data_IF_543106009547
#
_entry.id   IF_543106009547
#
_cell.length_a   1.000
_cell.length_b   1.000
_cell.length_c   1.000
_cell.angle_alpha   90.00
_cell.angle_beta   90.00
_cell.angle_gamma   90.00
#
_symmetry.space_group_name_H-M   'P 1'
#
loop_
_entity.id
_entity.type
_entity.pdbx_description
1 polymer ?
#
# COMPACT_ATOMS: atom_id res chain seq x y z
N UNK A 1 -5.05 6.58 0.26
CA UNK A 1 -6.01 8.01 0.82
C UNK A 1 -5.23 9.83 -0.15
N UNK A 2 -4.05 10.07 0.15
CA UNK A 2 -3.49 10.99 -0.15
C UNK A 2 -3.28 10.66 -1.61
N UNK A 3 -3.18 9.82 -2.37
CA UNK A 3 -2.48 9.25 -3.77
C UNK A 3 -3.43 10.42 -4.73
N UNK A 4 -4.61 10.30 -4.60
CA UNK A 4 -5.24 11.70 -5.53
C UNK A 4 -5.14 12.74 -5.54
N UNK A 5 -4.60 13.08 -4.14
CA UNK A 5 -4.31 14.41 -3.93
C UNK A 5 -2.76 15.22 -4.35
N UNK A 6 -1.66 13.87 -4.33
CA UNK A 6 -0.39 14.47 -5.07
C UNK A 6 -0.22 13.50 -6.18
N UNK A 7 -1.27 13.17 -6.94
CA UNK A 7 -0.94 12.90 -8.22
C UNK A 7 -0.02 11.44 -8.20
N UNK A 8 -0.50 10.94 -7.32
CA UNK A 8 0.82 9.91 -7.34
C UNK A 8 -0.13 8.26 -7.69
N UNK A 9 0.78 7.28 -8.70
CA UNK A 9 0.32 6.25 -9.15
C UNK A 9 0.23 4.99 -7.89
N UNK A 10 -0.71 4.23 -8.29
CA UNK A 10 -0.76 3.15 -7.22
C UNK A 10 0.28 2.52 -6.96
N UNK A 11 0.74 2.36 -5.82
CA UNK A 11 2.18 1.17 -5.63
C UNK A 11 1.61 0.14 -4.70
N UNK A 12 3.08 -0.62 -4.31
CA UNK A 12 2.79 -1.65 -3.16
C UNK A 12 3.89 -1.54 -2.77
N UNK A 13 3.76 -2.12 -1.32
CA UNK A 13 3.91 -2.09 -0.31
C UNK A 13 4.26 -3.77 0.88
N UNK A 14 5.18 -4.31 0.74
CA UNK A 14 5.53 -5.49 1.19
C UNK A 14 6.27 -5.92 1.87
N UNK A 15 5.57 -6.11 2.98
CA UNK A 15 6.62 -7.42 4.17
C UNK A 15 6.62 -8.59 3.88
N UNK A 16 8.24 -8.90 3.42
CA UNK A 16 8.82 -10.11 3.56
C UNK A 16 9.62 -10.51 4.00
N UNK A 17 9.84 -11.85 4.36
CA UNK A 17 11.00 -12.43 5.02
C UNK A 17 10.21 -13.62 5.57
N UNK A 18 11.14 -14.46 6.29
CA UNK A 18 10.66 -15.99 7.04
C UNK A 18 9.31 -15.90 7.48
N UNK A 19 8.61 -17.21 7.64
CA UNK A 19 7.82 -17.60 8.51
C UNK A 19 7.60 -17.47 10.15
N UNK A 20 6.64 -16.98 10.55
CA UNK A 20 6.40 -16.46 11.53
C UNK A 20 7.03 -15.34 12.31
N UNK A 21 7.28 -13.76 11.29
CA UNK A 21 7.59 -13.32 11.90
C UNK A 21 6.73 -12.12 12.39
N UNK A 22 5.25 -12.04 12.62
CA UNK A 22 4.65 -11.16 12.51
C UNK A 22 4.05 -10.50 11.38
N UNK A 23 4.16 -10.83 10.13
CA UNK A 23 3.92 -9.92 8.77
C UNK A 23 2.21 -10.20 9.16
N UNK A 24 1.38 -11.48 8.74
CA UNK A 24 0.24 -11.23 8.68
C UNK A 24 -0.65 -10.62 10.05
N UNK A 25 0.04 -10.23 10.95
CA UNK A 25 -0.24 -9.65 11.89
C UNK A 25 0.01 -8.20 12.14
N UNK A 26 1.43 -7.36 11.52
CA UNK A 26 1.32 -6.47 10.52
C UNK A 26 0.33 -5.79 9.71
N UNK A 27 0.26 -6.87 8.78
CA UNK A 27 -0.68 -5.91 7.46
C UNK A 27 -2.46 -6.29 8.47
N UNK A 28 -2.61 -6.99 9.68
CA UNK A 28 -3.75 -7.47 10.15
C UNK A 28 -4.14 -5.63 11.17
N UNK A 29 -3.06 -5.29 12.18
CA UNK A 29 -2.97 -3.97 12.44
C UNK A 29 -2.72 -3.03 11.73
N UNK A 30 -2.56 -3.15 10.50
CA UNK A 30 -2.73 -1.47 9.51
C UNK A 30 -3.81 -1.73 8.94
N UNK A 31 -4.42 -2.63 8.59
CA UNK A 31 -5.65 -2.49 8.11
C UNK A 31 -6.82 -2.17 9.22
N UNK A 32 -6.88 -2.36 10.56
CA UNK A 32 -6.92 -1.59 11.86
C UNK A 32 -7.41 -0.45 11.41
N UNK A 33 -6.20 0.21 11.27
CA UNK A 33 -6.23 2.27 10.98
C UNK A 33 -7.73 2.66 10.17
N UNK A 34 -8.21 1.42 9.40
CA UNK A 34 -9.49 1.72 8.42
C UNK A 34 -10.44 0.77 8.50
N UNK A 35 -10.24 -0.45 9.55
CA UNK A 35 -11.64 -0.74 9.31
C UNK A 35 -11.70 -2.27 10.04
N UNK A 36 -12.23 -3.30 10.43
CA UNK A 36 -12.00 -4.77 10.56
C UNK A 36 -10.64 -5.38 9.96
N UNK A 37 -10.46 -6.27 10.28
CA UNK A 37 -9.31 -7.52 9.90
C UNK A 37 -10.06 -8.29 8.80
N UNK A 38 -11.18 -8.16 8.37
CA UNK A 38 -11.63 -8.83 6.96
C UNK A 38 -11.62 -8.26 5.92
N UNK A 39 -10.71 -6.42 6.20
CA UNK A 39 -10.14 -5.97 4.98
C UNK A 39 -9.14 -6.78 4.49
N UNK A 40 -8.40 -7.66 4.84
CA UNK A 40 -7.63 -8.62 5.12
C UNK A 40 -7.83 -9.77 3.98
N UNK A 41 -7.23 -9.94 2.85
CA UNK A 41 -7.43 -11.10 1.51
C UNK A 41 -6.62 -11.54 1.40
N UNK A 42 -6.42 -12.67 0.45
CA UNK A 42 -5.47 -13.38 -0.18
C UNK A 42 -5.07 -13.29 -1.01
N UNK A 43 -3.95 -12.94 -1.69
CA UNK A 43 -3.62 -13.72 -3.29
C UNK A 43 -4.22 -14.24 -4.14
N UNK A 44 -5.05 -15.84 -3.84
CA UNK A 44 -5.28 -16.82 -4.32
C UNK A 44 -7.10 -15.67 -4.81
N UNK A 45 -6.63 -15.26 -6.06
CA UNK A 45 -8.10 -14.76 -6.58
C UNK A 45 -7.27 -14.37 -7.95
N UNK A 46 -8.64 -13.86 -8.95
CA UNK A 46 -8.18 -13.41 -10.63
C UNK A 46 -7.51 -12.51 -10.25
N UNK A 47 -7.25 -12.04 -11.76
CA UNK A 47 -6.73 -10.39 -11.81
C UNK A 47 -7.96 -9.70 -12.09
N UNK A 48 -8.57 -9.86 -12.45
CA UNK A 48 -10.19 -9.12 -12.69
C UNK A 48 -10.44 -8.89 -11.59
N UNK A 49 -10.10 -9.86 -10.29
CA UNK A 49 -10.79 -9.67 -8.57
C UNK A 49 -10.17 -8.23 -8.25
N UNK A 50 -9.06 -8.44 -8.58
CA UNK A 50 -7.45 -7.74 -8.04
C UNK A 50 -7.95 -5.88 -8.58
N UNK A 51 -8.53 -6.16 -9.66
CA UNK A 51 -8.81 -4.93 -10.56
C UNK A 51 -9.88 -4.12 -9.97
N UNK A 52 -10.91 -5.16 -10.03
CA UNK A 52 -12.50 -4.66 -9.12
C UNK A 52 -12.62 -4.35 -7.77
N UNK A 53 -11.82 -4.83 -7.29
CA UNK A 53 -11.67 -4.59 -5.77
C UNK A 53 -10.72 -3.12 -5.35
N UNK A 54 -9.72 -3.17 -6.38
CA UNK A 54 -8.77 -1.57 -6.06
C UNK A 54 -9.68 -0.54 -6.70
N UNK A 55 -10.38 -1.10 -7.73
CA UNK A 55 -11.69 0.26 -7.89
C UNK A 55 -12.77 0.41 -7.22
N UNK A 56 -13.17 -0.67 -6.53
CA UNK A 56 -14.19 -0.25 -4.89
C UNK A 56 -13.51 0.20 -4.55
N UNK A 57 -12.41 -0.06 -3.83
CA UNK A 57 -11.68 0.72 -2.29
C UNK A 57 -11.38 2.07 -2.83
N UNK A 58 -10.95 2.51 -4.32
CA UNK A 58 -11.34 3.86 -5.19
C UNK A 58 -9.53 4.12 -4.16
N UNK A 59 -9.43 5.09 -2.98
CA UNK A 59 -8.62 5.73 -2.58
C UNK A 59 -8.29 4.72 -1.12
N UNK A 60 -8.63 4.53 -0.09
CA UNK A 60 -8.81 3.05 0.20
C UNK A 60 -7.37 2.50 0.16
N UNK A 61 -7.09 1.63 1.05
CA UNK A 61 -5.61 0.89 1.17
C UNK A 61 -6.18 -0.67 0.90
N UNK A 62 -5.62 -1.46 -0.19
CA UNK A 62 -6.32 -2.83 0.11
C UNK A 62 -5.05 -3.80 0.58
N UNK A 63 -5.44 -4.81 1.14
CA UNK A 63 -4.72 -5.69 1.89
C UNK A 63 -4.70 -6.98 1.38
N UNK A 64 -3.76 -7.87 0.85
CA UNK A 64 -3.21 -8.81 0.30
C UNK A 64 -2.33 -10.05 1.36
N UNK A 65 -2.61 -11.03 1.80
CA UNK A 65 -2.12 -11.92 2.90
C UNK A 65 -1.10 -12.85 1.71
N UNK A 66 0.06 -13.26 1.65
CA UNK A 66 0.32 -14.34 1.89
C UNK A 66 0.71 -14.90 -0.19
N UNK A 67 2.09 -14.66 -0.56
CA UNK A 67 2.37 -14.37 -1.75
C UNK A 67 2.79 -16.12 -2.34
N UNK A 68 3.20 -16.42 -0.86
CA UNK A 68 3.81 -18.50 -1.37
C UNK A 68 3.34 -19.40 -1.91
N UNK A 69 2.23 -19.19 -2.75
CA UNK A 69 1.57 -20.04 -3.74
C UNK A 69 1.47 -19.43 -5.15
N UNK A 70 1.63 -18.39 -4.98
CA UNK A 70 1.56 -17.65 -6.41
C UNK A 70 2.86 -17.59 -7.46
N UNK A 71 2.26 -17.93 -8.61
CA UNK A 71 3.62 -17.83 -10.01
C UNK A 71 4.06 -16.54 -9.86
N UNK A 72 5.21 -16.28 -10.30
CA UNK A 72 6.21 -15.37 -10.61
C UNK A 72 5.35 -14.04 -11.68
N UNK A 73 4.67 -14.98 -12.72
CA UNK A 73 4.37 -14.40 -13.61
C UNK A 73 3.06 -14.19 -13.28
N UNK A 74 2.19 -14.38 -12.42
CA UNK A 74 0.93 -13.66 -12.12
C UNK A 74 0.97 -12.56 -11.31
N UNK A 75 2.26 -12.79 -10.29
CA UNK A 75 2.81 -11.61 -9.37
C UNK A 75 2.89 -10.48 -10.14
N UNK A 76 3.86 -10.91 -11.02
CA UNK A 76 4.56 -9.29 -12.06
C UNK A 76 3.68 -8.65 -13.18
N UNK A 77 2.65 -9.61 -13.68
CA UNK A 77 1.01 -9.28 -14.23
C UNK A 77 0.35 -8.82 -13.19
N UNK A 78 0.50 -8.81 -12.17
CA UNK A 78 -0.79 -8.43 -11.10
C UNK A 78 0.06 -6.57 -10.25
N UNK A 79 1.00 -6.62 -10.57
CA UNK A 79 1.61 -5.67 -9.78
C UNK A 79 1.81 -4.14 -11.04
N UNK A 80 2.00 -4.68 -12.67
CA UNK A 80 1.85 -3.98 -13.35
C UNK A 80 0.56 -3.76 -13.41
N UNK A 81 -0.54 -4.56 -13.66
CA UNK A 81 -2.18 -3.67 -14.15
C UNK A 81 -2.43 -2.95 -12.82
N UNK A 82 -2.13 -3.56 -11.56
CA UNK A 82 -2.07 -3.03 -10.30
C UNK A 82 -2.10 -1.30 -10.38
N UNK A 83 -0.39 -0.99 -10.46
CA UNK A 83 0.26 0.19 -11.10
C UNK A 83 -0.01 1.05 -11.64
N UNK A 84 -0.84 0.42 -13.09
CA UNK A 84 -1.57 1.70 -14.07
C UNK A 84 -2.38 2.43 -13.21
N UNK A 85 -3.49 2.06 -12.27
CA UNK A 85 -4.25 2.61 -11.76
C UNK A 85 -5.43 2.63 -12.56
N UNK A 86 -5.62 2.15 -13.64
CA UNK A 86 -7.01 1.85 -14.29
C UNK A 86 -7.45 0.63 -14.96
N UNK A 87 -8.47 -0.29 -15.04
CA UNK A 87 -8.77 -1.10 -15.52
C UNK A 87 -8.75 -1.42 -17.04
N UNK A 88 -7.74 -2.54 -17.56
CA UNK A 88 -7.95 -2.88 -19.14
C UNK A 88 -9.28 -2.93 -19.76
N UNK A 89 -9.37 -1.81 -20.76
CA UNK A 89 -10.37 -1.94 -21.72
C UNK A 89 -11.05 -2.61 -22.07
N UNK A 90 -11.79 -3.04 -21.97
CA UNK A 90 -12.82 -4.72 -22.05
C UNK A 90 -14.05 -4.30 -23.23
N UNK A 91 -14.41 -5.36 -24.79
CA UNK A 91 -15.69 -5.40 -25.32
C UNK A 91 -16.04 -5.87 -24.13
N UNK A 92 -18.28 -5.20 -23.91
CA UNK A 92 -18.83 -6.31 -23.48
C UNK A 92 -19.38 -7.18 -24.79
N UNK A 93 -20.47 -7.83 -23.96
CA UNK A 93 -21.42 -8.78 -25.15
C UNK A 93 -22.02 -8.04 -26.27
N UNK A 94 -22.25 -6.75 -26.11
CA UNK A 94 -23.17 -5.72 -26.80
C UNK A 94 -21.86 -4.80 -27.73
N UNK A 95 -20.73 -5.33 -27.75
CA UNK A 95 -19.63 -4.64 -28.66
C UNK A 95 -19.05 -3.36 -28.47
N UNK A 96 -20.11 -2.98 -27.04
CA UNK A 96 -19.19 -1.45 -26.80
C UNK A 96 -18.63 -1.82 -25.66
N UNK A 97 -17.69 -0.85 -25.01
CA UNK A 97 -16.24 -0.14 -24.19
C UNK A 97 -16.93 -0.48 -23.13
N UNK A 98 -16.51 -1.00 -22.08
CA UNK A 98 -16.97 -1.01 -20.28
C UNK A 98 -16.37 0.17 -19.89
N UNK A 99 -16.86 0.89 -19.44
CA UNK A 99 -16.59 2.43 -18.93
C UNK A 99 -15.00 1.79 -17.91
N UNK A 100 -13.84 2.53 -18.34
CA UNK A 100 -12.66 2.28 -17.26
C UNK A 100 -12.88 2.89 -16.14
N UNK A 101 -12.39 1.55 -14.92
CA UNK A 101 -12.45 2.20 -13.78
C UNK A 101 -11.26 2.81 -13.47
N UNK A 102 -11.19 3.54 -12.52
CA UNK A 102 -10.09 3.92 -11.94
C UNK A 102 -9.59 3.59 -10.49
N UNK A 103 -8.50 3.94 -9.72
CA UNK A 103 -8.08 3.98 -8.38
C UNK A 103 -6.99 4.51 -8.45
N UNK A 104 -6.72 4.87 -7.04
CA UNK A 104 -5.53 5.65 -6.79
C UNK A 104 -5.14 5.05 -5.33
N UNK A 105 -4.73 3.69 -4.65
CA UNK A 105 -4.86 3.21 -3.46
C UNK A 105 -2.92 2.72 -3.30
N UNK A 106 -2.91 2.15 -1.96
CA UNK A 106 -1.72 2.01 -1.81
C UNK A 106 -2.30 -0.04 -1.32
N UNK A 107 -1.16 -0.79 -2.21
CA UNK A 107 -1.82 -2.42 -1.83
C UNK A 107 -0.40 -2.44 -1.20
N UNK A 108 -0.97 -2.73 0.21
CA UNK A 108 -0.17 -3.91 1.43
C UNK A 108 -0.06 -4.81 1.06
N UNK A 109 1.00 -6.18 1.31
CA UNK A 109 1.26 -7.16 0.88
C UNK A 109 2.06 -7.54 1.53
N UNK A 110 1.87 -9.30 1.87
CA UNK A 110 3.05 -10.15 2.66
C UNK A 110 3.39 -11.26 2.00
N UNK A 111 4.58 -11.74 1.96
CA UNK A 111 5.65 -13.38 1.34
C UNK A 111 6.79 -13.57 2.25
N UNK A 112 7.28 -14.81 2.13
CA UNK A 112 8.16 -15.48 2.46
C UNK A 112 9.46 -15.21 1.31
N UNK A 113 9.29 -14.59 0.36
CA UNK A 113 10.30 -13.81 -0.83
C UNK A 113 9.76 -12.41 -0.99
N UNK A 114 10.41 -11.87 -1.42
CA UNK A 114 9.89 -10.38 -2.19
C UNK A 114 9.63 -10.58 -3.78
N UNK A 115 8.32 -9.80 -3.80
CA UNK A 115 7.88 -10.06 -4.78
C UNK A 115 8.58 -9.76 -5.81
N UNK A 116 9.92 -8.41 -6.02
CA UNK A 116 11.00 -8.33 -6.89
C UNK A 116 11.79 -9.16 -7.32
N UNK A 117 12.17 -10.06 -6.12
CA UNK A 117 12.82 -11.40 -6.17
C UNK A 117 12.00 -12.80 -7.21
N UNK A 118 11.01 -12.51 -6.90
CA UNK A 118 9.87 -13.87 -8.01
C UNK A 118 9.46 -13.47 -8.91
N UNK A 119 10.31 -11.94 -9.71
CA UNK A 119 9.83 -11.24 -10.97
C UNK A 119 11.15 -11.49 -12.00
N UNK A 120 10.68 -11.68 -13.15
CA UNK A 120 11.75 -11.81 -13.97
C UNK A 120 12.10 -10.59 -14.32
N UNK A 121 11.29 -9.99 -14.71
CA UNK A 121 11.25 -7.93 -14.58
C UNK A 121 11.63 -7.05 -13.52
N UNK A 122 12.97 -7.45 -12.85
CA UNK A 122 13.36 -6.94 -11.70
C UNK A 122 12.89 -5.38 -11.34
N UNK A 123 13.49 -4.81 -12.38
CA UNK A 123 13.90 -3.44 -12.36
C UNK A 123 12.04 -2.72 -12.60
N UNK A 124 11.61 -3.27 -13.80
CA UNK A 124 10.21 -2.20 -13.94
C UNK A 124 9.05 -3.08 -12.33
N UNK A 125 9.18 -3.58 -11.89
CA UNK A 125 8.73 -4.63 -10.97
C UNK A 125 9.17 -3.39 -9.47
N UNK A 126 10.82 -3.42 -9.31
CA UNK A 126 11.22 -2.48 -8.31
C UNK A 126 10.36 -0.93 -8.37
N UNK A 127 10.04 -0.74 -9.92
CA UNK A 127 10.06 0.38 -9.39
C UNK A 127 8.54 1.33 -9.44
N UNK A 128 7.64 0.10 -8.71
CA UNK A 128 6.34 -0.10 -8.34
C UNK A 128 6.15 -0.49 -6.80
N UNK A 129 7.11 -1.36 -6.21
CA UNK A 129 6.92 -2.16 -5.05
C UNK A 129 8.12 -1.41 -3.62
N UNK A 130 7.80 -1.13 -2.78
CA UNK A 130 8.51 -1.16 -1.38
C UNK A 130 8.75 -2.37 -0.82
N UNK A 131 9.63 -2.95 -0.91
CA UNK A 131 9.52 -3.62 0.24
C UNK A 131 10.57 -3.64 1.17
N UNK A 132 9.77 -3.96 2.35
CA UNK A 132 10.52 -4.50 3.93
C UNK A 132 10.66 -5.71 4.10
N UNK A 133 12.37 -5.79 4.60
CA UNK A 133 12.74 -7.19 4.09
C UNK A 133 12.78 -7.71 6.26
N UNK A 134 12.68 -6.54 7.29
CA UNK A 134 13.23 -6.48 7.94
C UNK A 134 12.47 -7.10 8.99
N UNK A 135 12.41 -7.98 10.01
CA UNK A 135 11.35 -8.36 11.39
C UNK A 135 10.88 -7.32 12.08
N UNK A 136 9.26 -6.98 11.86
CA UNK A 136 8.93 -5.79 12.66
C UNK A 136 8.35 -5.66 14.08
N UNK A 137 9.06 -6.68 14.81
CA UNK A 137 9.01 -7.25 16.16
C UNK A 137 10.11 -7.59 16.53
N UNK A 138 10.26 -7.33 18.16
CA UNK A 138 11.34 -7.90 18.43
C UNK A 138 11.04 -9.88 19.06
N UNK A 139 11.74 -10.40 19.39
CA UNK A 139 11.22 -11.44 20.02
C UNK A 139 10.94 -11.57 20.99
N UNK A 140 9.87 -12.35 21.53
CA UNK A 140 9.23 -12.42 22.71
C UNK A 140 8.42 -10.64 22.73
N UNK A 141 7.69 -10.43 21.39
CA UNK A 141 6.48 -9.70 21.56
C UNK A 141 5.36 -10.03 22.06
N UNK A 142 4.60 -9.50 23.07
CA UNK A 142 3.01 -9.94 22.89
C UNK A 142 2.25 -9.66 21.91
N UNK A 143 2.10 -10.66 20.89
CA UNK A 143 0.76 -10.33 20.31
C UNK A 143 -0.36 -10.41 20.29
N UNK A 144 -0.53 -11.16 21.51
CA UNK A 144 -2.01 -11.40 22.28
C UNK A 144 -2.71 -10.33 23.17
N UNK A 145 -1.78 -9.43 23.49
CA UNK A 145 -2.93 -8.02 24.48
C UNK A 145 -2.86 -7.53 22.56
N UNK A 146 -2.13 -6.74 22.03
CA UNK A 146 -1.88 -5.93 20.68
C UNK A 146 -3.25 -6.40 19.55
N UNK A 147 -3.35 -7.57 19.92
CA UNK A 147 -4.50 -8.63 19.15
C UNK A 147 -5.64 -7.86 19.04
N UNK A 148 -6.02 -8.27 20.90
CA UNK A 148 -7.44 -8.04 21.43
C UNK A 148 -7.47 -6.73 21.27
N UNK A 149 -6.61 -5.55 21.35
CA UNK A 149 -6.67 -4.34 21.45
C UNK A 149 -7.24 -3.60 20.10
N UNK A 150 -6.72 -4.27 19.18
CA UNK A 150 -7.07 -3.49 17.72
C UNK A 150 -8.43 -3.81 16.90
N UNK A 151 -8.82 -5.66 17.12
CA UNK A 151 -9.97 -5.74 17.09
C UNK A 151 -10.89 -5.15 17.77
N UNK A 152 -10.78 -4.68 19.10
CA UNK A 152 -12.12 -3.81 19.55
C UNK A 152 -12.12 -2.46 19.42
N UNK A 153 -10.65 -2.23 18.77
CA UNK A 153 -10.51 -0.43 18.65
C UNK A 153 -10.09 -0.41 16.82
N UNK A 154 -11.06 -0.41 16.15
CA UNK A 154 -10.70 -0.16 14.68
C UNK A 154 -11.05 0.96 13.91
N UNK A 155 -10.50 1.48 12.80
CA UNK A 155 -11.50 2.69 12.02
C UNK A 155 -11.06 4.15 12.40
N UNK A 156 -10.41 4.07 14.34
CA UNK A 156 -10.93 5.53 14.75
C UNK A 156 -9.36 6.52 13.85
N UNK A 157 -8.18 5.66 13.93
CA UNK A 157 -6.61 6.40 13.59
C UNK A 157 -7.32 6.81 12.17
N UNK A 158 -7.91 6.52 10.99
CA UNK A 158 -7.79 6.76 9.86
C UNK A 158 -8.56 7.88 9.82
N UNK A 159 -9.99 8.03 10.70
CA UNK A 159 -11.01 9.15 10.41
C UNK A 159 -9.83 10.47 10.82
N UNK A 160 -9.59 10.43 12.15
CA UNK A 160 -8.52 11.36 13.01
C UNK A 160 -7.27 11.38 11.69
N UNK A 161 -6.58 10.71 10.73
CA UNK A 161 -5.67 11.25 9.87
C UNK A 161 -6.53 11.90 8.60
N UNK A 162 -7.51 12.30 8.29
CA UNK A 162 -7.95 11.94 6.79
C UNK A 162 -8.08 13.81 7.91
N UNK A 163 -8.54 13.59 9.01
CA UNK A 163 -9.04 15.23 9.59
C UNK A 163 -8.05 16.23 9.99
N UNK A 164 -6.77 15.70 10.30
CA UNK A 164 -5.62 16.58 10.70
C UNK A 164 -5.44 16.78 9.51
N UNK A 165 -5.04 15.92 8.17
CA UNK A 165 -4.54 16.44 7.26
C UNK A 165 -5.70 17.36 6.18
N UNK A 166 -7.31 17.42 6.78
CA UNK A 166 -7.65 18.71 6.20
C UNK A 166 -7.51 19.68 6.71
N UNK A 167 -6.81 19.85 8.46
CA UNK A 167 -6.83 20.95 9.01
C UNK A 167 -5.45 21.96 8.55
N UNK A 168 -4.92 21.02 8.08
CA UNK A 168 -3.46 21.73 7.71
C UNK A 168 -3.22 21.43 6.29
N UNK A 169 -4.40 21.61 5.84
CA UNK A 169 -3.96 20.71 3.84
C UNK A 169 -3.27 21.40 3.23
N UNK A 170 -2.88 23.08 3.60
CA UNK A 170 -1.59 23.76 2.37
C UNK A 170 -0.60 23.84 3.25
N UNK A 171 -0.03 23.92 4.40
CA UNK A 171 1.17 22.98 5.02
C UNK A 171 1.61 22.14 5.07
N UNK A 172 0.78 20.73 4.89
CA UNK A 172 1.05 19.75 4.05
C UNK A 172 1.38 19.45 2.88
N UNK A 173 0.88 19.64 1.95
CA UNK A 173 1.43 20.50 0.49
C UNK A 173 2.86 21.10 0.37
N UNK A 174 3.14 21.87 1.37
CA UNK A 174 4.69 22.47 1.31
C UNK A 174 5.24 21.54 1.66
N UNK A 175 4.98 20.88 3.28
CA UNK A 175 6.18 19.87 3.37
C UNK A 175 6.38 18.74 2.48
N UNK A 176 4.94 18.33 1.71
CA UNK A 176 5.50 17.33 0.34
C UNK A 176 6.10 17.33 -0.66
N UNK A 177 6.29 18.94 -1.01
CA UNK A 177 6.71 19.63 -2.37
C UNK A 177 8.59 19.54 -1.67
N UNK A 178 8.72 19.78 -0.30
CA UNK A 178 9.60 19.85 0.23
C UNK A 178 10.68 18.46 0.10
N UNK A 179 9.83 17.37 0.89
CA UNK A 179 10.26 15.84 0.48
C UNK A 179 10.46 15.46 -1.17
N UNK A 180 9.28 16.15 -1.77
CA UNK A 180 9.67 15.73 -2.99
C UNK A 180 10.78 16.26 -3.78
N UNK A 181 11.41 17.43 -3.60
CA UNK A 181 12.77 17.54 -3.98
C UNK A 181 14.06 17.15 -3.31
N UNK A 182 13.69 16.87 -1.98
CA UNK A 182 15.14 16.32 -1.34
C UNK A 182 14.92 14.78 -1.94
N UNK A 183 13.85 14.09 -2.48
CA UNK A 183 13.92 12.56 -2.40
C UNK A 183 14.62 12.54 -3.95
N UNK A 184 14.32 13.47 -5.06
CA UNK A 184 14.76 14.10 -6.04
C UNK A 184 15.93 14.13 -6.33
N UNK A 185 16.44 14.94 -5.63
CA UNK A 185 17.49 14.96 -5.58
C UNK A 185 18.93 13.93 -5.47
N UNK A 186 18.10 13.23 -4.47
CA UNK A 186 18.92 11.71 -4.22
C UNK A 186 19.00 10.75 -5.08
N UNK A 187 17.46 10.88 -5.78
CA UNK A 187 17.45 10.06 -6.82
C UNK A 187 18.24 9.86 -8.47
N UNK A 188 19.23 8.80 -8.45
CA UNK A 188 20.39 8.84 -9.76
C UNK A 188 19.47 8.62 -10.65
N UNK A 189 18.23 8.04 -11.19
CA UNK A 189 17.65 7.13 -11.86
C UNK A 189 16.55 7.17 -12.33
N UNK A 190 15.47 7.13 -13.32
CA UNK A 190 13.90 7.15 -13.52
C UNK A 190 13.08 6.33 -12.58
N UNK A 191 13.95 5.10 -12.34
CA UNK A 191 13.18 3.96 -10.89
C UNK A 191 13.37 4.65 -9.79
N UNK A 192 14.56 5.60 -9.38
CA UNK A 192 14.67 6.20 -8.08
C UNK A 192 13.66 7.42 -7.83
N UNK A 193 13.68 8.39 -8.91
CA UNK A 193 12.76 9.24 -8.93
C UNK A 193 11.25 8.82 -8.76
N UNK A 194 10.75 7.83 -9.00
CA UNK A 194 9.59 7.22 -9.61
C UNK A 194 9.72 6.96 -7.57
N UNK A 195 10.16 6.24 -7.08
CA UNK A 195 10.31 5.69 -5.85
C UNK A 195 10.54 6.90 -4.76
N UNK A 196 10.92 8.09 -4.96
CA UNK A 196 11.23 9.28 -4.17
C UNK A 196 9.84 9.75 -4.29
N UNK A 197 8.77 9.32 -4.98
CA UNK A 197 7.32 10.40 -4.35
C UNK A 197 6.72 9.05 -3.40
N UNK A 198 7.08 8.15 -3.56
CA UNK A 198 6.46 6.96 -2.94
C UNK A 198 7.18 7.28 -1.20
N UNK A 199 8.52 7.34 -1.35
CA UNK A 199 9.01 8.20 -0.15
C UNK A 199 8.59 9.43 1.09
N UNK A 200 8.20 10.40 -0.57
CA UNK A 200 7.89 11.91 0.39
C UNK A 200 6.27 11.63 0.70
N UNK A 201 5.89 10.55 0.02
CA UNK A 201 4.40 10.36 0.53
C UNK A 201 4.47 9.60 1.72
N UNK A 202 4.93 8.74 2.69
CA UNK A 202 5.55 8.01 3.38
C UNK A 202 5.84 8.94 4.59
N UNK A 203 6.90 10.15 4.45
CA UNK A 203 7.57 11.18 5.17
C UNK A 203 6.43 11.88 5.81
N UNK A 204 5.55 12.34 4.39
CA UNK A 204 4.81 13.01 4.89
C UNK A 204 3.68 12.69 5.75
N UNK A 205 3.41 11.24 5.54
CA UNK A 205 2.28 10.29 6.30
C UNK A 205 2.78 10.54 7.61
N UNK A 206 3.79 10.20 7.80
CA UNK A 206 5.01 10.09 9.26
C UNK A 206 4.09 11.58 9.92
N UNK A 207 4.70 12.50 9.48
CA UNK A 207 4.43 14.01 10.07
C UNK A 207 3.11 14.31 10.20
N UNK A 208 1.94 13.99 9.22
CA UNK A 208 0.21 14.16 10.05
C UNK A 208 0.16 13.03 11.19
N UNK A 209 0.27 12.22 11.41
CA UNK A 209 0.29 11.21 12.36
C UNK A 209 1.18 12.02 13.60
N UNK A 210 2.26 12.54 13.61
CA UNK A 210 2.98 13.15 14.49
C UNK A 210 2.22 14.40 15.35
N UNK A 211 1.09 14.71 14.56
CA UNK A 211 0.70 15.84 14.60
C UNK A 211 -0.78 15.76 15.36
N UNK A 212 -1.17 14.61 15.25
CA UNK A 212 -2.42 14.14 16.18
C UNK A 212 -2.14 13.83 17.27
N UNK A 213 -3.11 14.44 18.16
CA UNK A 213 -3.09 14.93 19.50
C UNK A 213 -3.06 13.12 20.17
N UNK A 214 -2.09 12.69 21.10
CA UNK A 214 -1.95 11.28 22.11
C UNK A 214 -1.61 10.41 20.91
N UNK A 215 -1.11 10.62 19.95
CA UNK A 215 -0.30 9.56 18.88
C UNK A 215 1.31 10.02 19.66
N UNK A 216 1.87 8.70 20.28
CA UNK A 216 2.84 8.54 20.96
C UNK A 216 3.69 7.30 20.07
N UNK A 217 5.08 7.93 19.76
CA UNK A 217 5.81 6.94 18.99
C UNK A 217 6.64 5.72 19.94
#
# INVERSE_FOLDING_TARGET
VLLYEFDIMPFIVELAGSTSTGKTFTLNLVASVWGTTDLTTTWSSTRNSIEAMAAFLNSFPMFKDDTRNISPNFIANAVYNYSSGESKSRSNKKLTIDEKKEWKNILLSTGEASITNMADDKAGVSARVVTLEEQPYPDNYDFISLDHEFRENYGTLGIEFIKQYQSKKDEYKESFESYLRYFNEKGINGVMQRIGKCFALLQLTGEILNDIDGFEH
#
